data_IF_241790777996
#
_entry.id   IF_241790777996
#
_cell.length_a   1.000
_cell.length_b   1.000
_cell.length_c   1.000
_cell.angle_alpha   90.00
_cell.angle_beta   90.00
_cell.angle_gamma   90.00
#
_symmetry.space_group_name_H-M   'P 1'
#
loop_
_entity.id
_entity.type
_entity.pdbx_description
1 polymer ?
#
# COMPACT_ATOMS: atom_id res chain seq x y z
N UNK A 1 16.81 6.29 31.49
CA UNK A 1 15.51 5.18 31.38
C UNK A 1 14.22 5.95 30.06
N UNK A 2 13.87 7.08 30.74
CA UNK A 2 12.72 7.59 29.85
C UNK A 2 12.86 7.78 28.63
N UNK A 3 14.31 8.31 28.31
CA UNK A 3 14.15 8.95 27.05
C UNK A 3 14.67 7.53 26.27
N UNK A 4 14.52 6.20 26.60
CA UNK A 4 14.36 5.09 26.11
C UNK A 4 12.66 4.93 25.02
N UNK A 5 11.97 5.24 26.41
CA UNK A 5 10.41 5.14 25.76
C UNK A 5 10.45 6.40 24.62
N UNK A 6 11.06 7.27 24.52
CA UNK A 6 10.51 8.39 23.62
C UNK A 6 10.96 7.60 22.35
N UNK A 7 12.62 7.16 22.18
CA UNK A 7 12.80 6.92 21.11
C UNK A 7 12.07 5.95 20.57
N UNK A 8 11.30 4.81 21.02
CA UNK A 8 10.19 3.88 20.75
C UNK A 8 9.23 4.91 20.06
N UNK A 9 8.75 5.70 20.83
CA UNK A 9 7.64 6.14 19.56
C UNK A 9 8.04 6.71 18.21
N UNK A 10 9.08 7.30 18.68
CA UNK A 10 9.83 7.94 17.25
C UNK A 10 9.89 6.92 16.18
N UNK A 11 10.01 6.17 16.78
CA UNK A 11 10.16 4.76 15.98
C UNK A 11 8.94 4.31 14.77
N UNK A 12 8.03 4.14 16.03
CA UNK A 12 6.58 4.00 15.40
C UNK A 12 6.40 5.10 14.98
N UNK A 13 6.49 6.08 14.76
CA UNK A 13 5.76 6.95 13.92
C UNK A 13 6.70 7.22 12.85
N UNK A 14 7.95 6.57 12.24
CA UNK A 14 8.35 6.20 11.04
C UNK A 14 8.03 5.38 10.39
N UNK A 15 8.06 4.38 11.22
CA UNK A 15 7.20 3.15 10.39
C UNK A 15 5.79 3.07 9.60
N UNK A 16 5.20 4.22 10.12
CA UNK A 16 4.03 4.66 9.74
C UNK A 16 4.24 5.22 8.66
N UNK A 17 5.23 6.46 7.91
CA UNK A 17 5.45 7.36 7.35
C UNK A 17 6.19 6.80 6.32
N UNK A 18 6.64 5.28 5.81
CA UNK A 18 7.24 4.87 4.85
C UNK A 18 7.08 4.88 3.58
N UNK A 19 7.54 3.94 2.29
CA UNK A 19 6.94 3.51 1.68
C UNK A 19 5.47 2.83 1.78
N UNK A 20 5.27 2.16 2.43
CA UNK A 20 3.95 1.25 2.82
C UNK A 20 2.89 2.72 3.35
N UNK A 21 3.34 3.66 3.68
CA UNK A 21 2.09 4.74 4.65
C UNK A 21 1.86 5.37 3.33
N UNK A 22 2.98 5.90 2.54
CA UNK A 22 2.92 6.75 0.74
C UNK A 22 2.03 5.82 -0.03
N UNK A 23 2.01 4.51 -0.28
CA UNK A 23 1.36 3.62 -1.08
C UNK A 23 -0.39 3.36 -0.50
N UNK A 24 -0.63 3.46 1.24
CA UNK A 24 -1.41 3.75 1.74
C UNK A 24 -2.57 4.81 1.31
N UNK A 25 -1.89 6.17 1.58
CA UNK A 25 -2.59 7.71 1.59
C UNK A 25 -3.07 7.93 -0.07
N UNK A 26 -2.38 6.93 -0.72
CA UNK A 26 -2.54 6.97 -2.44
C UNK A 26 -4.02 6.12 -2.56
N UNK A 27 -3.78 4.70 -2.18
CA UNK A 27 -5.45 3.79 -1.90
C UNK A 27 -6.14 4.53 -1.41
N UNK A 28 -6.42 5.15 -0.26
CA UNK A 28 -7.58 5.70 0.48
C UNK A 28 -8.02 6.61 -0.45
N UNK A 29 -7.01 7.26 -1.02
CA UNK A 29 -8.16 8.56 -1.98
C UNK A 29 -9.14 7.72 -2.92
N UNK A 30 -9.22 6.55 -3.07
CA UNK A 30 -10.12 6.05 -4.13
C UNK A 30 -11.07 5.53 -3.33
N UNK A 31 -10.88 5.19 -2.20
CA UNK A 31 -11.87 4.40 -1.58
C UNK A 31 -13.16 5.19 -0.95
N UNK A 32 -14.26 4.56 -1.00
CA UNK A 32 -15.64 5.31 -1.16
C UNK A 32 -15.80 5.91 0.77
N UNK A 33 -14.75 5.17 1.71
CA UNK A 33 -14.24 5.87 2.90
C UNK A 33 -12.86 5.00 3.37
N UNK A 34 -12.15 5.64 2.92
CA UNK A 34 -10.53 5.68 2.92
C UNK A 34 -10.42 5.60 4.40
N UNK A 35 -10.97 6.37 5.28
CA UNK A 35 -10.49 6.39 7.35
C UNK A 35 -11.13 5.03 7.14
N UNK A 36 -11.75 3.98 6.92
CA UNK A 36 -12.01 2.55 7.09
C UNK A 36 -11.17 1.48 6.81
N UNK A 37 -10.27 1.67 5.90
CA UNK A 37 -9.48 0.96 5.08
C UNK A 37 -8.67 0.45 6.04
N UNK A 38 -8.41 -0.99 5.48
CA UNK A 38 -7.47 -2.17 6.21
C UNK A 38 -6.62 -3.02 5.38
N UNK A 39 -5.25 -2.81 5.60
CA UNK A 39 -3.91 -2.94 4.90
C UNK A 39 -3.26 -4.12 5.49
N UNK A 40 -3.22 -5.60 4.55
CA UNK A 40 -2.29 -6.35 4.66
C UNK A 40 -1.54 -6.67 3.86
N UNK A 41 -0.32 -7.64 3.72
CA UNK A 41 0.43 -8.47 3.00
C UNK A 41 1.40 -7.49 2.33
N UNK A 42 1.63 -6.43 2.69
CA UNK A 42 2.20 -5.03 2.25
C UNK A 42 3.43 -5.18 1.62
N UNK A 43 4.02 -5.21 0.18
CA UNK A 43 5.43 -5.47 0.06
C UNK A 43 5.76 -4.26 -0.67
N UNK A 44 7.11 -3.77 -0.38
CA UNK A 44 7.67 -2.98 -1.28
C UNK A 44 8.50 -3.47 -2.01
N UNK A 45 8.11 -3.49 -3.41
CA UNK A 45 9.41 -4.06 -4.98
C UNK A 45 9.40 -3.43 -5.39
N UNK A 46 10.18 -3.60 -6.43
CA UNK A 46 10.84 -3.19 -7.48
C UNK A 46 10.66 -3.69 -8.98
N UNK A 47 10.19 -3.07 -9.72
CA UNK A 47 9.83 -3.49 -11.32
C UNK A 47 10.87 -3.15 -12.26
N UNK A 48 11.44 -4.44 -13.00
CA UNK A 48 12.11 -4.42 -13.89
C UNK A 48 11.81 -3.43 -15.14
N UNK A 49 12.71 -3.46 -16.07
CA UNK A 49 14.08 -3.16 -15.86
C UNK A 49 14.37 -1.86 -14.75
N UNK A 50 13.25 -0.83 -14.86
CA UNK A 50 13.83 0.64 -14.37
C UNK A 50 14.09 0.12 -12.97
N UNK A 51 13.65 -0.73 -12.36
CA UNK A 51 13.76 -0.54 -10.83
C UNK A 51 12.24 0.01 -9.55
N UNK A 52 11.80 0.75 -10.80
CA UNK A 52 10.59 1.54 -10.53
C UNK A 52 9.80 0.98 -9.46
N UNK A 53 10.07 1.43 -8.04
CA UNK A 53 9.31 1.23 -6.75
C UNK A 53 7.71 1.22 -6.62
N UNK A 54 7.38 0.03 -6.15
CA UNK A 54 5.82 0.07 -6.13
C UNK A 54 5.41 -0.64 -4.50
N UNK A 55 4.47 -0.43 -4.59
CA UNK A 55 4.01 -1.76 -3.34
C UNK A 55 2.63 -1.79 -3.86
N UNK A 56 2.69 -3.21 -3.11
CA UNK A 56 1.57 -4.51 -3.70
C UNK A 56 1.13 -5.15 -2.54
N UNK A 57 -0.07 -5.17 -2.10
CA UNK A 57 -0.60 -5.91 -0.79
C UNK A 57 -2.36 -5.72 -1.13
N UNK A 58 -3.20 -6.33 -0.02
CA UNK A 58 -4.66 -6.31 0.13
C UNK A 58 -5.54 -5.06 0.90
N UNK A 59 -6.51 -4.39 0.33
CA UNK A 59 -7.08 -3.44 1.04
C UNK A 59 -8.85 -4.37 1.34
N UNK A 60 -9.10 -3.39 2.55
CA UNK A 60 -10.32 -3.87 3.17
C UNK A 60 -11.03 -2.62 3.28
N UNK A 61 -11.84 -1.77 2.71
CA UNK A 61 -12.69 -0.72 3.14
C UNK A 61 -14.09 -0.92 3.52
N UNK A 62 -15.06 0.15 3.74
CA UNK A 62 -16.46 -0.24 3.83
C UNK A 62 -16.25 0.44 3.22
N UNK A 63 -18.00 -0.20 1.78
CA UNK A 63 -18.36 0.15 0.79
C UNK A 63 -19.29 1.62 1.14
N UNK A 64 -19.74 1.87 0.09
CA UNK A 64 -21.06 2.82 0.50
C UNK A 64 -22.47 2.91 1.16
N UNK A 65 -22.38 1.20 1.08
CA UNK A 65 -23.66 1.05 2.66
C UNK A 65 -22.91 0.61 3.57
N UNK A 66 -21.65 0.92 4.17
CA UNK A 66 -21.07 1.14 5.31
C UNK A 66 -21.01 -0.55 5.69
N UNK A 67 -20.60 -1.32 4.94
CA UNK A 67 -20.19 -2.85 4.61
C UNK A 67 -18.85 -2.78 4.38
N UNK A 68 -17.82 -3.73 5.01
CA UNK A 68 -16.68 -4.47 4.54
C UNK A 68 -16.77 -5.44 3.56
N UNK A 69 -16.21 -5.56 2.14
CA UNK A 69 -16.39 -6.21 1.22
C UNK A 69 -15.73 -7.10 0.91
N UNK A 70 -14.82 -7.52 1.64
CA UNK A 70 -13.35 -7.98 1.61
C UNK A 70 -12.24 -7.72 1.21
N UNK A 71 -11.15 -8.41 1.51
CA UNK A 71 -10.03 -7.64 0.80
C UNK A 71 -9.54 -8.30 -0.34
N UNK A 72 -9.31 -7.06 -1.36
CA UNK A 72 -8.77 -7.17 -2.55
C UNK A 72 -7.48 -6.46 -2.46
N UNK A 73 -6.51 -7.27 -3.95
CA UNK A 73 -5.48 -6.69 -3.94
C UNK A 73 -5.11 -5.35 -4.43
N UNK A 74 -4.14 -4.55 -4.26
CA UNK A 74 -3.58 -3.74 -4.83
C UNK A 74 -2.54 -2.95 -5.13
N UNK A 75 -2.00 -2.65 -6.16
CA UNK A 75 -0.69 -2.02 -6.41
C UNK A 75 -0.65 -0.33 -6.49
N UNK A 76 0.24 0.18 -6.13
CA UNK A 76 0.50 1.06 -6.19
C UNK A 76 2.01 1.64 -6.88
N UNK A 77 2.05 1.68 -8.03
CA UNK A 77 3.10 1.95 -8.99
C UNK A 77 3.79 3.28 -8.61
N UNK A 78 4.98 3.35 -9.50
CA UNK A 78 5.53 4.61 -9.67
C UNK A 78 5.87 5.52 -7.86
N UNK A 79 6.08 4.81 -6.94
CA UNK A 79 5.85 5.33 -5.70
C UNK A 79 6.61 6.95 -5.44
N UNK A 80 7.88 6.61 -5.96
CA UNK A 80 8.54 8.35 -5.42
C UNK A 80 8.47 9.24 -6.90
N UNK A 81 7.81 8.90 -7.66
CA UNK A 81 7.45 9.74 -8.81
C UNK A 81 6.06 9.97 -9.22
N UNK A 82 5.34 9.31 -9.75
CA UNK A 82 4.01 9.66 -10.09
C UNK A 82 3.11 8.82 -9.15
N UNK A 83 2.95 8.19 -7.88
CA UNK A 83 2.24 7.41 -7.70
C UNK A 83 0.79 6.90 -8.17
N UNK A 84 0.57 5.95 -8.60
CA UNK A 84 -0.68 5.41 -9.07
C UNK A 84 -0.97 4.19 -8.86
N UNK A 85 -2.68 4.60 -8.09
CA UNK A 85 -3.05 3.11 -7.31
C UNK A 85 -3.64 2.18 -8.56
N UNK A 86 -4.16 1.18 -8.26
CA UNK A 86 -4.72 0.43 -9.53
C UNK A 86 -5.32 -1.14 -8.24
N UNK A 87 -6.72 -0.96 -8.14
CA UNK A 87 -7.31 -2.09 -6.51
C UNK A 87 -8.86 -2.39 -6.77
N UNK A 88 -9.08 -2.81 -8.50
CA UNK A 88 -10.59 -2.74 -8.74
C UNK A 88 -9.99 -4.92 -9.05
N UNK A 89 -11.70 -4.83 -8.84
CA UNK A 89 -11.65 -6.14 -9.64
C UNK A 89 -11.32 -6.27 -10.73
N UNK A 90 -11.65 -5.69 -11.34
CA UNK A 90 -11.67 -5.65 -13.36
C UNK A 90 -10.16 -5.69 -13.46
N UNK A 91 -9.65 -5.11 -12.74
CA UNK A 91 -7.88 -5.06 -13.07
C UNK A 91 -6.81 -6.32 -11.89
N UNK A 92 -7.93 -6.94 -11.91
CA UNK A 92 -7.16 -8.33 -10.53
C UNK A 92 -5.81 -9.21 -11.68
N UNK A 93 -6.25 -9.35 -12.40
CA UNK A 93 -4.59 -10.09 -12.96
C UNK A 93 -3.89 -9.21 -13.92
N UNK A 94 -4.46 -7.87 -13.90
CA UNK A 94 -3.03 -6.94 -13.91
C UNK A 94 -1.86 -6.85 -12.40
N UNK A 95 -2.97 -6.58 -11.95
CA UNK A 95 -2.38 -6.51 -10.25
C UNK A 95 -1.35 -7.49 -9.74
N UNK A 96 -2.32 -9.03 -9.94
CA UNK A 96 -1.37 -10.04 -10.14
C UNK A 96 0.20 -9.70 -10.64
N UNK A 97 -0.31 -9.71 -11.81
CA UNK A 97 1.18 -9.93 -13.02
C UNK A 97 1.88 -9.12 -12.69
N UNK A 98 1.63 -7.42 -12.12
CA UNK A 98 2.24 -6.49 -11.86
C UNK A 98 3.41 -7.36 -10.86
N UNK A 99 2.42 -7.44 -9.72
CA UNK A 99 3.17 -7.80 -8.68
C UNK A 99 3.99 -8.46 -8.82
N UNK A 100 3.44 -9.93 -9.61
CA UNK A 100 4.73 -11.28 -10.01
C UNK A 100 5.83 -11.03 -10.35
N UNK A 101 5.90 -10.12 -11.38
CA UNK A 101 7.17 -9.50 -11.96
C UNK A 101 8.17 -8.69 -10.58
N UNK A 102 7.80 -7.97 -9.86
CA UNK A 102 8.71 -7.15 -8.95
C UNK A 102 9.40 -8.00 -7.87
N UNK A 103 10.73 -7.37 -7.85
CA UNK A 103 11.86 -8.07 -6.89
C UNK A 103 11.85 -7.27 -5.53
N UNK A 104 12.22 -8.07 -4.59
CA UNK A 104 12.72 -7.50 -3.15
C UNK A 104 13.44 -6.39 -3.22
N UNK A 105 14.48 -6.25 -4.23
CA UNK A 105 16.16 -5.60 -3.99
C UNK A 105 15.66 -4.55 -5.61
N UNK A 106 16.31 -3.67 -5.70
CA UNK A 106 16.23 -2.67 -7.39
C UNK A 106 17.37 -3.81 -7.78
#
# INVERSE_FOLDING_TARGET
MRILIGALAVALLEGCGGDVGKAHQEVKKYLNDGSTAEFRADRVLYLPPDGQKMVCGEVNAKNAFGAYAGFTPYVVERLDSNPHAIFSAENLNDIRITCSLGKEKK
#
